data_IF_412417030405
#
_entry.id   IF_412417030405
#
_cell.length_a   1.000
_cell.length_b   1.000
_cell.length_c   1.000
_cell.angle_alpha   90.00
_cell.angle_beta   90.00
_cell.angle_gamma   90.00
#
_symmetry.space_group_name_H-M   'P 1'
#
loop_
_entity.id
_entity.type
_entity.pdbx_description
1 polymer ?
#
# COMPACT_ATOMS: atom_id res chain seq x y z
N UNK A 1 26.28 -13.31 52.97
CA UNK A 1 26.88 -13.40 52.05
C UNK A 1 26.22 -14.39 50.77
N UNK A 2 25.47 -12.76 50.34
CA UNK A 2 24.46 -13.05 49.33
C UNK A 2 25.28 -13.38 47.72
N UNK A 3 24.95 -14.61 46.99
CA UNK A 3 25.45 -14.59 46.06
C UNK A 3 24.51 -14.15 44.80
N UNK A 4 24.75 -13.29 44.02
CA UNK A 4 23.60 -12.32 43.03
C UNK A 4 24.03 -13.57 41.97
N UNK A 5 22.79 -14.28 41.21
CA UNK A 5 22.88 -15.00 40.16
C UNK A 5 22.50 -14.13 39.04
N UNK A 6 23.58 -14.40 37.83
CA UNK A 6 23.86 -13.70 36.71
C UNK A 6 22.75 -13.41 35.93
N UNK A 7 22.40 -12.17 35.56
CA UNK A 7 20.93 -12.24 34.34
C UNK A 7 22.16 -12.56 33.02
N UNK A 8 21.64 -13.97 32.17
CA UNK A 8 22.01 -14.18 31.29
C UNK A 8 21.00 -13.34 30.22
N UNK A 9 22.07 -12.91 30.03
CA UNK A 9 21.70 -12.18 28.50
C UNK A 9 21.64 -12.83 27.13
N UNK A 10 20.39 -12.10 26.48
CA UNK A 10 19.98 -13.45 25.52
C UNK A 10 21.03 -13.20 24.15
N UNK A 11 21.26 -14.82 24.25
CA UNK A 11 22.23 -15.28 23.25
C UNK A 11 20.94 -15.14 21.64
N UNK A 12 21.87 -13.87 21.11
CA UNK A 12 21.23 -13.65 19.72
C UNK A 12 21.86 -14.59 18.57
N UNK A 13 21.34 -15.65 18.77
CA UNK A 13 21.74 -16.85 17.86
C UNK A 13 21.60 -16.62 16.15
N UNK A 14 23.21 -16.55 15.57
CA UNK A 14 23.17 -16.04 13.89
C UNK A 14 22.49 -16.98 13.70
N UNK A 15 21.10 -16.79 12.88
CA UNK A 15 20.42 -17.77 11.95
C UNK A 15 21.37 -18.50 10.97
N UNK A 16 20.93 -19.76 10.64
CA UNK A 16 21.65 -20.49 9.67
C UNK A 16 20.93 -19.97 8.19
N UNK A 17 21.71 -19.74 6.98
CA UNK A 17 21.35 -19.38 5.93
C UNK A 17 19.83 -19.98 5.63
N UNK A 18 20.09 -21.48 5.83
CA UNK A 18 18.85 -22.41 5.02
C UNK A 18 17.76 -22.15 6.24
N UNK A 19 17.87 -21.56 7.49
CA UNK A 19 16.68 -21.10 7.91
C UNK A 19 16.14 -19.94 7.63
N UNK A 20 17.05 -18.99 7.66
CA UNK A 20 16.65 -17.58 6.58
C UNK A 20 16.15 -18.10 5.65
N UNK A 21 16.33 -18.82 4.50
CA UNK A 21 15.56 -19.13 3.00
C UNK A 21 14.64 -19.54 3.56
N UNK A 22 14.39 -20.81 4.13
CA UNK A 22 12.76 -21.00 5.09
C UNK A 22 12.26 -20.25 4.93
N UNK A 23 12.11 -19.22 6.20
CA UNK A 23 11.67 -18.04 6.88
C UNK A 23 11.58 -17.29 5.86
N UNK A 24 11.51 -16.55 5.20
CA UNK A 24 11.80 -15.53 3.75
C UNK A 24 10.47 -16.51 2.92
N UNK A 25 10.59 -17.78 2.48
CA UNK A 25 9.47 -18.21 1.47
C UNK A 25 7.95 -18.60 2.51
N UNK A 26 8.65 -18.81 3.88
CA UNK A 26 7.26 -18.82 4.35
C UNK A 26 6.68 -17.09 4.54
N UNK A 27 7.38 -16.21 4.87
CA UNK A 27 6.72 -14.68 4.65
C UNK A 27 6.12 -14.63 3.14
N UNK A 28 7.04 -15.11 2.01
CA UNK A 28 6.27 -14.78 0.87
C UNK A 28 4.87 -16.05 0.53
N UNK A 29 4.31 -16.83 1.41
CA UNK A 29 3.43 -17.45 1.00
C UNK A 29 2.03 -16.39 2.19
N UNK A 30 2.44 -15.83 3.25
CA UNK A 30 1.71 -15.41 3.82
C UNK A 30 1.29 -14.11 3.26
N UNK A 31 1.68 -13.80 2.90
CA UNK A 31 1.78 -12.45 2.00
C UNK A 31 1.15 -13.13 0.24
N UNK A 32 0.80 -13.66 0.10
CA UNK A 32 0.62 -14.32 -0.98
C UNK A 32 -0.98 -14.25 -0.60
N UNK A 33 -1.17 -15.28 0.13
CA UNK A 33 -2.47 -15.96 0.97
C UNK A 33 -3.14 -14.53 1.76
N UNK A 34 -2.72 -13.73 1.99
CA UNK A 34 -3.28 -12.31 2.69
C UNK A 34 -4.14 -11.49 1.47
N UNK A 35 -3.19 -11.79 0.21
CA UNK A 35 -3.28 -11.05 -1.01
C UNK A 35 -4.56 -11.84 -1.42
N UNK A 36 -4.77 -12.81 -1.74
CA UNK A 36 -5.74 -13.86 -1.98
C UNK A 36 -7.49 -13.85 -1.13
N UNK A 37 -6.78 -13.76 0.40
CA UNK A 37 -8.26 -12.96 1.13
C UNK A 37 -8.67 -11.94 1.01
N UNK A 38 -7.52 -11.61 0.91
CA UNK A 38 -8.63 -9.77 0.26
C UNK A 38 -8.65 -9.53 -0.97
N UNK A 39 -8.86 -10.18 -1.77
CA UNK A 39 -8.81 -10.32 -3.48
C UNK A 39 -7.86 -9.14 -3.75
N UNK A 40 -7.13 -9.05 -3.44
CA UNK A 40 -5.88 -8.78 -4.19
C UNK A 40 -4.98 -8.17 -5.05
N UNK A 41 -4.55 -7.79 -5.97
CA UNK A 41 -3.78 -8.38 -7.55
C UNK A 41 -2.35 -8.77 -6.54
N UNK A 42 -1.71 -9.32 -7.29
CA UNK A 42 0.31 -9.60 -7.49
C UNK A 42 0.36 -8.14 -7.30
N UNK A 43 1.08 -7.43 -7.19
CA UNK A 43 1.73 -6.38 -7.82
C UNK A 43 2.69 -6.38 -9.09
N UNK A 44 2.50 -5.78 -9.96
CA UNK A 44 3.23 -5.99 -11.28
C UNK A 44 3.66 -4.81 -11.64
N UNK A 45 5.29 -5.25 -12.67
CA UNK A 45 5.64 -4.28 -13.17
C UNK A 45 6.06 -5.14 -14.64
N UNK A 46 5.73 -4.24 -15.65
CA UNK A 46 5.59 -4.20 -17.20
C UNK A 46 4.55 -5.83 -17.78
N UNK A 47 3.89 -6.46 -16.79
CA UNK A 47 3.52 -7.23 -17.14
C UNK A 47 3.94 -8.59 -16.56
N UNK A 48 5.16 -8.90 -15.24
CA UNK A 48 5.48 -8.98 -14.72
C UNK A 48 5.40 -8.99 -13.47
N UNK A 49 5.64 -10.16 -12.29
CA UNK A 49 5.58 -9.84 -10.85
C UNK A 49 6.50 -8.74 -10.38
N UNK A 50 6.05 -7.99 -9.80
CA UNK A 50 7.13 -6.33 -9.08
C UNK A 50 7.88 -7.06 -8.21
N UNK A 51 8.91 -7.95 -8.06
CA UNK A 51 9.82 -8.53 -7.08
C UNK A 51 10.42 -7.97 -5.86
N UNK A 52 10.56 -6.28 -6.31
CA UNK A 52 11.15 -5.04 -4.95
C UNK A 52 9.62 -5.18 -4.17
N UNK A 53 8.41 -4.95 -5.15
CA UNK A 53 7.56 -4.38 -4.27
C UNK A 53 6.93 -5.60 -3.50
N UNK A 54 7.03 -6.39 -3.69
CA UNK A 54 6.73 -8.27 -2.89
C UNK A 54 7.91 -7.86 -1.83
N UNK A 55 9.64 -8.20 -1.81
CA UNK A 55 9.97 -8.08 -0.83
C UNK A 55 10.18 -6.76 0.10
N UNK A 56 10.04 -5.74 -0.39
CA UNK A 56 9.18 -4.82 0.62
C UNK A 56 7.92 -5.32 1.82
N UNK A 57 7.39 -5.65 0.79
CA UNK A 57 5.98 -6.14 1.77
C UNK A 57 6.25 -7.08 3.04
N UNK A 58 7.22 -8.33 1.99
CA UNK A 58 7.71 -8.98 3.17
C UNK A 58 8.60 -9.04 4.16
N UNK A 59 9.15 -7.67 4.52
CA UNK A 59 10.24 -7.31 4.52
C UNK A 59 11.30 -7.51 4.46
N UNK A 60 11.72 -7.98 3.07
CA UNK A 60 13.13 -8.09 2.85
C UNK A 60 14.12 -7.53 1.83
N UNK A 61 15.22 -8.07 1.25
CA UNK A 61 16.10 -7.44 -0.05
C UNK A 61 15.07 -8.16 -1.04
N UNK A 62 15.06 -7.52 -2.30
CA UNK A 62 14.79 -8.36 -3.56
C UNK A 62 15.87 -9.62 -4.29
N UNK A 63 17.26 -9.06 -3.31
CA UNK A 63 18.08 -10.32 -3.52
C UNK A 63 18.06 -11.77 -2.92
N UNK A 64 16.84 -12.19 -2.18
CA UNK A 64 16.35 -13.26 -2.07
C UNK A 64 15.72 -13.71 -2.72
N UNK A 65 15.00 -13.35 -3.90
CA UNK A 65 14.02 -14.12 -4.80
C UNK A 65 15.71 -14.63 -6.05
N UNK A 66 16.70 -14.13 -6.14
CA UNK A 66 17.47 -14.19 -7.19
C UNK A 66 18.50 -15.33 -6.42
N UNK A 67 18.20 -15.94 -4.72
CA UNK A 67 19.17 -16.77 -4.38
C UNK A 67 18.27 -17.67 -3.31
N UNK A 68 17.12 -17.47 -3.33
CA UNK A 68 16.09 -18.13 -2.86
C UNK A 68 15.37 -19.00 -3.86
N UNK A 69 15.05 -19.74 -4.83
CA UNK A 69 14.86 -20.33 -6.00
C UNK A 69 12.99 -20.45 -4.96
N UNK A 70 12.88 -21.26 -4.10
CA UNK A 70 11.33 -21.58 -4.03
C UNK A 70 10.73 -20.13 -3.08
N UNK A 71 11.45 -19.20 -3.03
CA UNK A 71 10.45 -17.98 -2.48
C UNK A 71 10.05 -17.69 -3.96
N UNK A 72 10.86 -17.73 -5.51
CA UNK A 72 10.68 -17.01 -6.39
C UNK A 72 9.62 -17.97 -6.99
N UNK A 73 9.78 -19.25 -6.75
CA UNK A 73 8.50 -20.01 -7.43
C UNK A 73 6.88 -19.88 -6.71
N UNK A 74 7.32 -19.69 -5.74
CA UNK A 74 6.19 -19.60 -4.82
C UNK A 74 5.46 -18.12 -5.53
N UNK A 75 5.98 -17.38 -5.72
CA UNK A 75 5.43 -16.00 -6.06
C UNK A 75 4.85 -16.40 -7.84
N UNK A 76 5.55 -17.28 -8.47
CA UNK A 76 5.42 -17.59 -9.85
C UNK A 76 4.22 -18.15 -10.09
N UNK A 77 4.03 -19.42 -9.07
CA UNK A 77 3.00 -20.10 -8.77
C UNK A 77 1.72 -19.32 -8.44
N UNK A 78 1.71 -18.71 -7.44
CA UNK A 78 0.89 -17.53 -7.07
C UNK A 78 0.04 -16.71 -8.33
N UNK A 79 1.23 -16.39 -9.08
CA UNK A 79 0.83 -15.46 -10.36
C UNK A 79 0.44 -16.13 -11.31
N UNK A 80 0.79 -17.52 -11.81
CA UNK A 80 -0.32 -18.33 -12.91
C UNK A 80 -1.47 -19.15 -12.29
N UNK A 81 -1.57 -18.84 -10.97
CA UNK A 81 -2.71 -19.51 -10.23
C UNK A 81 -3.91 -18.73 -10.57
N UNK A 82 -3.19 -17.21 -9.85
CA UNK A 82 -4.36 -15.78 -10.46
C UNK A 82 -4.33 -15.79 -11.66
N UNK A 83 -3.71 -16.38 -12.43
CA UNK A 83 -3.86 -16.09 -13.92
C UNK A 83 -4.97 -17.44 -14.28
N UNK A 84 -4.87 -18.23 -13.80
CA UNK A 84 -5.19 -19.53 -13.89
C UNK A 84 -6.59 -20.08 -12.90
N UNK A 85 -7.08 -19.32 -12.25
CA UNK A 85 -8.58 -19.34 -11.72
C UNK A 85 -9.51 -18.72 -12.16
N UNK A 86 -10.05 -19.27 -13.59
CA UNK A 86 -11.64 -19.29 -13.48
C UNK A 86 -11.93 -19.94 -12.80
N UNK A 87 -13.20 -19.65 -11.57
CA UNK A 87 -13.76 -20.48 -11.13
C UNK A 87 -14.50 -21.70 -12.13
N UNK A 88 -14.01 -22.80 -12.36
CA UNK A 88 -14.35 -23.64 -13.28
C UNK A 88 -16.00 -24.89 -12.92
N UNK A 89 -16.55 -24.68 -13.32
CA UNK A 89 -17.60 -25.55 -13.32
C UNK A 89 -17.74 -26.47 -14.88
N UNK A 90 -17.43 -27.60 -15.12
CA UNK A 90 -17.01 -28.32 -15.90
C UNK A 90 -17.84 -29.00 -16.93
N UNK A 91 -17.79 -28.22 -18.43
CA UNK A 91 -18.10 -28.77 -19.40
C UNK A 91 -17.43 -29.17 -20.52
N UNK A 92 -16.80 -29.90 -21.25
CA UNK A 92 -16.34 -30.02 -22.29
C UNK A 92 -16.53 -29.16 -23.50
N UNK A 93 -15.71 -28.67 -24.59
CA UNK A 93 -15.46 -29.01 -25.53
C UNK A 93 -14.66 -27.82 -26.11
N UNK A 94 -13.55 -28.14 -27.13
CA UNK A 94 -12.79 -27.58 -27.79
C UNK A 94 -13.72 -26.91 -29.01
N UNK A 95 -13.80 -25.16 -28.96
CA UNK A 95 -13.72 -24.43 -29.95
C UNK A 95 -13.97 -22.56 -29.56
N UNK A 96 -13.58 -22.17 -29.07
CA UNK A 96 -13.17 -20.57 -28.61
C UNK A 96 -12.34 -19.95 -27.94
N UNK A 97 -10.99 -20.29 -28.48
CA UNK A 97 -10.13 -19.71 -28.14
C UNK A 97 -9.39 -18.28 -28.02
N UNK A 98 -10.06 -17.71 -29.04
CA UNK A 98 -10.30 -16.27 -29.49
C UNK A 98 -11.02 -15.53 -28.82
N UNK A 99 -12.42 -15.62 -27.91
CA UNK A 99 -13.36 -15.09 -27.52
C UNK A 99 -13.32 -14.91 -26.52
N UNK A 100 -12.93 -15.69 -25.53
CA UNK A 100 -12.80 -15.69 -23.56
C UNK A 100 -11.66 -15.01 -23.63
N UNK A 101 -10.57 -15.12 -24.62
CA UNK A 101 -9.41 -13.86 -23.82
C UNK A 101 -9.90 -12.49 -24.53
N UNK A 102 -10.72 -12.12 -25.56
CA UNK A 102 -11.17 -10.91 -25.30
C UNK A 102 -11.88 -10.23 -24.17
N UNK A 103 -13.10 -10.97 -24.29
CA UNK A 103 -14.01 -10.97 -23.00
C UNK A 103 -13.60 -10.98 -21.72
N UNK A 104 -12.37 -11.99 -21.40
CA UNK A 104 -11.63 -11.45 -20.01
C UNK A 104 -10.62 -10.40 -19.88
N UNK A 105 -9.79 -9.87 -21.23
CA UNK A 105 -9.72 -8.48 -20.95
C UNK A 105 -10.38 -7.74 -20.99
N UNK A 106 -11.79 -7.68 -21.48
CA UNK A 106 -13.19 -6.67 -21.33
C UNK A 106 -13.26 -6.56 -19.99
N UNK A 107 -13.48 -7.92 -19.37
CA UNK A 107 -13.57 -7.75 -17.77
C UNK A 107 -12.40 -6.60 -16.87
N UNK A 108 -11.42 -6.96 -17.52
CA UNK A 108 -9.97 -6.51 -16.44
C UNK A 108 -10.41 -4.59 -16.68
N UNK A 109 -10.87 -4.02 -18.32
CA UNK A 109 -10.70 -3.01 -18.64
C UNK A 109 -12.06 -2.12 -17.38
N UNK A 110 -13.13 -3.12 -17.77
CA UNK A 110 -13.93 -2.48 -16.97
C UNK A 110 -13.86 -2.40 -15.22
N UNK A 111 -13.30 -3.44 -14.96
CA UNK A 111 -12.83 -3.01 -13.51
C UNK A 111 -11.76 -1.90 -13.26
N UNK A 112 -11.21 -1.89 -14.34
CA UNK A 112 -9.85 -0.55 -14.00
C UNK A 112 -10.66 0.29 -13.81
N UNK A 113 -11.54 0.50 -14.72
CA UNK A 113 -12.07 1.83 -15.30
C UNK A 113 -12.97 2.43 -14.58
N UNK A 114 -13.59 1.18 -13.53
CA UNK A 114 -14.25 1.57 -11.94
C UNK A 114 -13.28 2.08 -10.89
N UNK A 115 -11.82 1.10 -10.79
CA UNK A 115 -10.88 1.82 -10.24
C UNK A 115 -10.42 3.17 -10.31
N UNK A 116 -10.31 3.44 -11.18
CA UNK A 116 -10.05 4.79 -11.70
C UNK A 116 -11.43 5.93 -11.67
N UNK A 117 -12.59 5.85 -11.72
CA UNK A 117 -13.43 6.78 -11.16
C UNK A 117 -13.36 6.70 -9.67
N UNK A 118 -13.40 5.26 -9.19
CA UNK A 118 -13.11 5.67 -7.64
C UNK A 118 -12.14 7.13 -7.64
N UNK A 119 -10.82 6.38 -7.88
CA UNK A 119 -9.86 7.43 -7.47
C UNK A 119 -9.97 8.60 -7.95
N UNK A 120 -10.38 9.12 -9.37
CA UNK A 120 -10.59 10.45 -9.37
C UNK A 120 -11.65 11.26 -8.43
N UNK A 121 -12.89 10.43 -7.83
CA UNK A 121 -14.03 10.86 -6.97
C UNK A 121 -13.00 11.18 -6.00
N UNK A 122 -11.89 10.29 -5.09
CA UNK A 122 -11.78 10.59 -4.12
C UNK A 122 -10.54 11.74 -4.26
N UNK A 123 -10.07 11.77 -5.53
CA UNK A 123 -8.71 13.17 -5.36
C UNK A 123 -9.86 14.17 -5.76
N UNK A 124 -10.95 14.66 -6.03
CA UNK A 124 -11.82 15.49 -6.74
C UNK A 124 -12.64 16.03 -5.06
N UNK A 125 -12.83 15.03 -4.56
CA UNK A 125 -13.01 15.55 -2.70
C UNK A 125 -12.40 15.94 -2.49
N UNK A 126 -10.88 15.43 -1.95
CA UNK A 126 -9.56 16.13 -1.80
C UNK A 126 -8.96 17.61 -2.25
N UNK A 127 -9.40 17.79 -3.65
CA UNK A 127 -8.84 19.07 -3.73
C UNK A 127 -9.98 19.65 -3.33
N UNK A 128 -11.14 19.67 -3.23
CA UNK A 128 -12.32 20.43 -2.78
C UNK A 128 -11.94 20.68 -1.09
N UNK A 129 -11.27 20.05 -0.57
CA UNK A 129 -11.27 20.15 0.77
C UNK A 129 -10.07 20.68 0.86
N UNK A 130 -8.93 20.86 0.31
CA UNK A 130 -7.82 21.70 0.22
C UNK A 130 -8.06 22.97 -0.24
N UNK A 131 -8.80 23.29 -1.64
CA UNK A 131 -9.59 24.41 -1.22
C UNK A 131 -10.48 25.19 -0.39
N UNK A 132 -10.91 24.39 0.20
CA UNK A 132 -11.85 25.43 1.26
C UNK A 132 -10.80 25.21 2.73
N UNK A 133 -9.78 24.55 2.74
CA UNK A 133 -8.59 24.80 3.94
C UNK A 133 -7.92 25.98 3.54
N UNK A 134 -7.84 26.44 2.05
CA UNK A 134 -7.22 27.58 1.86
C UNK A 134 -8.13 28.27 1.80
N UNK A 135 -9.67 28.89 1.40
CA UNK A 135 -9.95 29.92 1.71
C UNK A 135 -10.25 30.21 3.29
N UNK A 136 -10.53 29.49 3.88
CA UNK A 136 -10.63 29.76 5.59
C UNK A 136 -8.85 30.13 5.96
N UNK A 137 -7.95 29.42 5.27
CA UNK A 137 -6.42 29.92 5.67
C UNK A 137 -6.42 32.03 5.55
N UNK A 138 -7.14 32.08 4.40
CA UNK A 138 -7.29 33.04 3.54
C UNK A 138 -7.77 34.55 4.39
N UNK A 139 -8.92 33.75 4.97
CA UNK A 139 -10.08 34.64 5.41
C UNK A 139 -9.61 34.95 7.19
N UNK A 140 -8.44 33.97 7.74
CA UNK A 140 -8.43 34.37 9.28
C UNK A 140 -7.20 35.09 9.18
N UNK A 141 -6.20 34.94 7.90
CA UNK A 141 -4.73 35.53 7.62
C UNK A 141 -5.59 37.38 7.52
N UNK A 142 -6.56 37.30 6.62
CA UNK A 142 -7.49 38.79 6.59
C UNK A 142 -7.55 39.63 7.98
N UNK A 143 -8.62 38.89 8.91
CA UNK A 143 -9.15 39.23 10.19
C UNK A 143 -8.06 39.35 10.80
N UNK A 144 -7.07 38.65 10.85
CA UNK A 144 -5.79 38.87 11.85
C UNK A 144 -4.91 40.06 11.47
N UNK A 145 -5.19 40.74 10.12
CA UNK A 145 -4.32 41.35 9.53
C UNK A 145 -5.44 42.97 10.14
N UNK A 146 -6.71 43.07 9.95
CA UNK A 146 -7.63 43.29 10.65
C UNK A 146 -7.65 43.76 11.72
N UNK A 147 -7.39 43.21 12.95
CA UNK A 147 -7.04 43.28 14.55
C UNK A 147 -5.82 43.72 14.61
N UNK A 148 -4.62 43.81 14.04
CA UNK A 148 -3.24 43.82 13.98
C UNK A 148 -3.72 45.69 13.85
N UNK A 149 -3.94 45.90 13.00
CA UNK A 149 -4.38 47.56 12.38
C UNK A 149 -5.39 48.06 13.17
N UNK A 150 -5.95 47.18 14.09
CA UNK A 150 -6.92 47.58 15.02
C UNK A 150 -5.99 48.27 16.23
N UNK A 151 -5.41 47.24 16.97
CA UNK A 151 -4.01 47.55 17.68
C UNK A 151 -3.71 48.75 17.72
N UNK A 152 -2.97 48.66 16.63
CA UNK A 152 -2.24 49.79 16.12
C UNK A 152 -2.72 51.00 16.30
N UNK A 153 -3.88 51.16 15.58
CA UNK A 153 -5.13 52.21 15.77
C UNK A 153 -5.52 52.88 17.13
N UNK A 154 -5.55 51.55 17.91
CA UNK A 154 -5.91 52.13 19.46
C UNK A 154 -4.64 52.59 20.39
N UNK A 155 -3.21 51.86 19.79
CA UNK A 155 -1.91 52.03 20.65
C UNK A 155 -1.52 53.74 20.22
N UNK A 156 -2.12 53.61 18.57
CA UNK A 156 -1.30 55.01 18.15
C UNK A 156 -2.48 56.30 18.75
N UNK A 157 -3.71 55.57 18.61
CA UNK A 157 -4.60 56.95 18.97
C UNK A 157 -5.06 57.39 20.63
N UNK A 158 -4.28 56.57 21.35
CA UNK A 158 -4.62 56.58 22.63
C UNK A 158 -5.68 56.93 23.22
N UNK A 159 -6.45 55.97 23.86
CA UNK A 159 -8.08 56.08 24.33
C UNK A 159 -8.01 54.15 24.75
N UNK A 160 -7.34 54.53 26.21
CA UNK A 160 -7.87 53.14 27.22
C UNK A 160 -9.33 52.80 27.08
N UNK A 161 -9.72 52.15 26.70
CA UNK A 161 -11.20 51.09 26.79
C UNK A 161 -10.88 50.40 28.61
N UNK A 162 -11.85 51.07 29.11
CA UNK A 162 -12.50 50.83 30.10
C UNK A 162 -13.66 49.96 30.33
N UNK A 163 -13.67 48.51 30.78
CA UNK A 163 -14.79 47.56 30.48
C UNK A 163 -16.48 48.07 30.99
#
# INVERSE_FOLDING_TARGET
>A
MVIRPDAESPTEFKKNGQQVGRENVQRVREYLDELKLQKQFIPLRDGKPNYSAIALACGFNRQVFYNNQAAREAVEQAFQDLNLEPQIEPTSTNHSAGYSKAAHTQKQLDTSERYIQELEAKLAVKTAEVESLRQKVSELEVRLQQASIFEEVITTNGRRYIP
#
